data_IF_817999277322
#
_entry.id   IF_817999277322
#
_cell.length_a   1.000
_cell.length_b   1.000
_cell.length_c   1.000
_cell.angle_alpha   90.00
_cell.angle_beta   90.00
_cell.angle_gamma   90.00
#
_symmetry.space_group_name_H-M   'P 1'
#
loop_
_entity.id
_entity.type
_entity.pdbx_description
1 polymer ?
#
# COMPACT_ATOMS: atom_id res chain seq x y z
N UNK A 1 13.39 -5.21 -10.26
CA UNK A 1 12.75 -4.19 -9.13
C UNK A 1 12.37 -2.92 -9.52
N UNK A 2 13.06 -2.15 -10.31
CA UNK A 2 12.93 -0.79 -10.63
C UNK A 2 11.99 -0.63 -11.10
N UNK A 3 10.86 -0.94 -11.66
CA UNK A 3 9.86 -1.42 -12.70
C UNK A 3 8.66 -1.11 -11.48
N UNK A 4 9.00 -1.86 -10.43
CA UNK A 4 7.76 -2.12 -9.30
C UNK A 4 8.00 -0.92 -8.47
N UNK A 5 9.45 -0.54 -8.03
CA UNK A 5 9.62 0.67 -7.13
C UNK A 5 9.04 1.75 -7.85
N UNK A 6 9.25 2.05 -9.30
CA UNK A 6 8.78 3.36 -9.90
C UNK A 6 7.44 3.18 -10.31
N UNK A 7 6.69 2.27 -10.63
CA UNK A 7 5.16 2.06 -10.40
C UNK A 7 4.28 2.21 -9.08
N UNK A 8 4.90 2.02 -7.69
CA UNK A 8 4.42 2.42 -6.51
C UNK A 8 5.06 3.81 -6.41
N UNK A 9 5.72 4.44 -6.58
CA UNK A 9 6.05 5.91 -6.63
C UNK A 9 5.21 6.56 -7.39
N UNK A 10 4.41 6.47 -9.18
CA UNK A 10 4.14 6.50 -10.16
C UNK A 10 2.48 7.09 -9.28
N UNK A 11 1.64 5.75 -8.74
CA UNK A 11 0.81 5.41 -8.14
C UNK A 11 0.37 5.82 -6.43
N UNK A 12 1.62 5.74 -5.53
CA UNK A 12 1.44 6.51 -4.73
C UNK A 12 1.23 8.39 -4.64
N UNK A 13 1.71 9.09 -5.99
CA UNK A 13 1.46 10.17 -6.24
C UNK A 13 0.19 10.24 -7.19
N UNK A 14 -0.18 10.18 -7.72
CA UNK A 14 -1.52 9.96 -7.91
C UNK A 14 -2.35 9.46 -7.53
N UNK A 15 -2.60 8.73 -6.80
CA UNK A 15 -3.71 8.46 -5.57
C UNK A 15 -3.55 9.83 -4.30
N UNK A 16 -4.38 10.38 -4.11
CA UNK A 16 -4.57 11.45 -3.39
C UNK A 16 -4.43 10.75 -1.55
N UNK A 17 -5.00 9.51 -1.33
CA UNK A 17 -5.25 8.62 -0.09
C UNK A 17 -4.17 7.77 -0.30
N UNK A 18 -3.43 7.58 -1.27
CA UNK A 18 -2.11 6.27 -1.14
C UNK A 18 -0.96 6.76 0.02
N UNK A 19 -0.65 7.96 0.58
CA UNK A 19 -0.22 8.25 0.98
C UNK A 19 -0.38 9.07 2.31
N UNK A 20 -0.55 9.23 3.88
CA UNK A 20 -0.61 10.41 4.53
C UNK A 20 0.10 11.34 4.00
N UNK A 21 1.78 11.17 4.00
CA UNK A 21 2.18 12.61 3.76
C UNK A 21 1.44 13.57 2.46
N UNK A 22 0.27 12.83 1.40
CA UNK A 22 -0.21 13.93 0.27
C UNK A 22 -1.60 14.28 0.97
N UNK A 23 -1.80 13.52 1.64
CA UNK A 23 -3.07 13.93 2.86
C UNK A 23 -2.44 15.28 3.51
N UNK A 24 -1.62 15.02 3.94
CA UNK A 24 -0.81 16.18 5.10
C UNK A 24 -0.79 17.60 4.06
N UNK A 25 -0.07 17.18 2.76
CA UNK A 25 0.42 18.68 1.76
C UNK A 25 -1.10 19.01 1.58
N UNK A 26 -2.63 18.50 1.10
CA UNK A 26 -3.68 19.24 1.17
C UNK A 26 -4.24 19.97 2.51
N UNK A 27 -4.29 19.35 3.37
CA UNK A 27 -4.57 20.30 4.43
C UNK A 27 -4.13 21.47 4.89
N UNK A 28 -2.80 21.35 4.44
CA UNK A 28 -1.17 22.83 4.41
C UNK A 28 -1.92 23.86 3.65
N UNK A 29 -1.83 23.10 2.14
CA UNK A 29 -2.23 23.90 1.09
C UNK A 29 -3.99 24.71 1.51
N UNK A 30 -4.45 23.77 2.13
CA UNK A 30 -5.77 24.35 2.61
C UNK A 30 -5.79 25.37 3.83
N UNK A 31 -4.57 25.19 4.75
CA UNK A 31 -5.00 26.22 5.88
C UNK A 31 -3.57 27.57 5.38
N UNK A 32 -3.12 27.50 4.42
CA UNK A 32 -2.15 28.42 4.23
C UNK A 32 -2.81 28.98 2.74
N UNK A 33 -3.07 28.56 2.07
CA UNK A 33 -2.95 29.12 1.02
C UNK A 33 -4.61 29.21 0.36
N UNK A 34 -5.56 28.61 1.20
CA UNK A 34 -6.97 28.96 1.45
C UNK A 34 -7.92 27.72 0.13
N UNK A 35 -6.86 27.19 -0.69
CA UNK A 35 -7.66 26.47 -1.69
C UNK A 35 -7.86 25.29 -1.26
N UNK A 36 -9.11 24.71 -1.75
CA UNK A 36 -10.14 22.85 -1.31
C UNK A 36 -10.16 22.39 -2.45
N UNK A 37 -8.48 21.33 -2.29
CA UNK A 37 -8.32 20.65 -3.65
C UNK A 37 -9.29 19.07 -3.44
N UNK A 38 -10.17 18.69 -3.81
CA UNK A 38 -11.16 17.65 -3.79
C UNK A 38 -10.26 16.65 -4.16
N UNK A 39 -10.29 15.25 -3.50
CA UNK A 39 -9.81 13.95 -4.23
C UNK A 39 -9.64 14.09 -5.51
N UNK A 40 -10.65 13.99 -6.35
CA UNK A 40 -11.31 14.04 -7.84
C UNK A 40 -10.67 14.60 -8.51
N UNK A 41 -10.62 16.40 -8.05
CA UNK A 41 -9.61 17.37 -8.68
C UNK A 41 -7.95 16.98 -8.97
N UNK A 42 -7.32 16.01 -7.41
CA UNK A 42 -6.29 15.57 -7.88
C UNK A 42 -5.78 14.39 -8.68
N UNK A 43 -6.53 13.79 -8.64
CA UNK A 43 -6.32 12.82 -10.02
C UNK A 43 -6.89 13.38 -10.83
N UNK A 44 -7.45 13.67 -11.43
CA UNK A 44 -7.32 14.43 -12.83
C UNK A 44 -6.78 15.23 -13.52
N UNK A 45 -6.25 16.37 -11.95
CA UNK A 45 -4.86 17.05 -12.64
C UNK A 45 -3.82 15.84 -12.81
N UNK A 46 -3.43 14.88 -12.01
CA UNK A 46 -2.28 13.90 -11.96
C UNK A 46 -2.45 12.90 -13.26
N UNK A 47 -3.98 13.08 -13.43
CA UNK A 47 -3.76 11.88 -15.09
C UNK A 47 -3.13 11.85 -15.81
N UNK A 48 -2.99 13.08 -16.71
CA UNK A 48 -2.31 13.27 -18.08
C UNK A 48 -0.97 12.77 -17.63
N UNK A 49 0.02 13.44 -16.19
CA UNK A 49 1.08 12.72 -16.42
C UNK A 49 1.41 11.63 -15.89
N UNK A 50 0.12 10.89 -14.83
CA UNK A 50 0.41 9.20 -14.19
C UNK A 50 0.26 8.31 -15.63
N UNK A 51 -0.34 8.57 -16.93
CA UNK A 51 -0.89 7.87 -17.73
C UNK A 51 0.53 7.50 -18.76
N UNK A 52 1.06 9.39 -18.76
CA UNK A 52 2.50 9.24 -19.53
C UNK A 52 3.32 8.33 -19.18
N UNK A 53 3.63 8.28 -17.46
CA UNK A 53 4.82 7.99 -16.85
C UNK A 53 4.35 6.09 -16.75
N UNK A 54 3.34 5.73 -16.62
CA UNK A 54 2.94 4.57 -16.59
C UNK A 54 2.90 4.30 -17.64
N UNK A 55 3.08 4.53 -19.09
CA UNK A 55 3.63 3.89 -20.30
C UNK A 55 4.93 3.88 -20.37
N UNK A 56 5.75 5.29 -20.27
CA UNK A 56 6.81 5.12 -20.41
C UNK A 56 8.17 4.45 -19.55
N UNK A 57 7.43 3.54 -18.42
CA UNK A 57 8.18 3.11 -17.51
C UNK A 57 8.76 1.92 -17.92
N UNK A 58 7.76 0.81 -18.91
CA UNK A 58 7.78 -0.39 -19.26
C UNK A 58 8.59 -0.28 -20.20
N UNK A 59 8.28 0.91 -21.38
CA UNK A 59 8.73 1.16 -22.57
C UNK A 59 10.33 1.54 -22.41
N UNK A 60 10.49 1.97 -21.43
CA UNK A 60 12.05 2.33 -21.21
C UNK A 60 13.06 1.25 -20.56
N UNK A 61 12.08 0.34 -19.60
CA UNK A 61 12.65 -0.72 -19.38
C UNK A 61 13.03 -1.36 -20.37
N UNK A 62 12.47 -2.04 -21.24
CA UNK A 62 12.15 -2.82 -22.24
C UNK A 62 13.45 -2.57 -22.62
N UNK A 63 14.00 -1.21 -23.65
CA UNK A 63 14.82 -0.76 -24.01
C UNK A 63 16.37 -0.83 -23.05
N UNK A 64 16.42 -0.21 -21.84
CA UNK A 64 17.83 -0.19 -21.26
C UNK A 64 17.68 -1.79 -20.96
N UNK A 65 17.14 -2.07 -20.09
CA UNK A 65 17.18 -3.76 -19.96
C UNK A 65 16.05 -4.83 -20.51
N UNK A 66 16.50 -5.01 -21.79
CA UNK A 66 15.61 -5.72 -22.46
C UNK A 66 15.48 -7.34 -22.09
N UNK A 67 14.37 -8.11 -21.73
CA UNK A 67 14.08 -8.71 -20.95
C UNK A 67 14.92 -10.32 -21.28
N UNK A 68 15.80 -11.11 -20.64
CA UNK A 68 16.75 -12.24 -20.97
C UNK A 68 15.37 -13.40 -21.44
N UNK A 69 14.23 -13.55 -20.66
CA UNK A 69 13.21 -14.01 -20.92
C UNK A 69 12.17 -13.59 -21.55
N UNK A 70 11.47 -13.87 -22.56
CA UNK A 70 10.35 -12.96 -23.26
C UNK A 70 9.22 -13.55 -23.56
N UNK A 71 9.41 -15.02 -23.60
CA UNK A 71 8.07 -16.00 -23.41
C UNK A 71 8.48 -16.77 -22.26
N UNK A 72 7.39 -17.51 -21.66
CA UNK A 72 7.65 -18.53 -20.60
C UNK A 72 6.14 -19.08 -20.39
N UNK A 73 5.96 -20.04 -21.35
CA UNK A 73 4.66 -20.80 -20.74
C UNK A 73 4.51 -21.75 -19.59
N UNK A 74 5.57 -22.05 -19.01
CA UNK A 74 5.48 -22.27 -16.99
C UNK A 74 4.48 -21.21 -16.43
N UNK A 75 4.94 -20.31 -16.52
CA UNK A 75 4.39 -19.02 -15.40
C UNK A 75 3.04 -18.62 -15.37
N UNK A 76 2.17 -18.68 -16.91
CA UNK A 76 0.64 -18.90 -17.20
C UNK A 76 0.25 -19.74 -15.89
N UNK A 77 0.74 -21.02 -16.45
CA UNK A 77 0.28 -22.79 -16.17
C UNK A 77 0.41 -22.69 -14.66
N UNK A 78 1.68 -22.14 -13.96
CA UNK A 78 2.08 -22.06 -12.69
C UNK A 78 0.69 -21.08 -12.14
N UNK A 79 0.47 -19.90 -12.64
CA UNK A 79 -0.34 -18.74 -12.30
C UNK A 79 -1.42 -19.02 -11.74
N UNK A 80 -2.08 -19.99 -12.77
CA UNK A 80 -3.98 -20.99 -13.64
C UNK A 80 -3.73 -21.46 -12.70
N UNK A 81 -2.93 -22.54 -12.10
CA UNK A 81 -2.89 -23.65 -11.13
C UNK A 81 -2.82 -22.83 -9.66
N UNK A 82 -1.76 -21.97 -9.33
CA UNK A 82 -1.98 -21.24 -7.84
C UNK A 82 -3.66 -20.04 -7.43
N UNK A 83 -4.30 -19.62 -8.47
CA UNK A 83 -5.62 -19.12 -8.73
C UNK A 83 -6.50 -20.12 -8.41
N UNK A 84 -6.32 -21.29 -9.08
CA UNK A 84 -7.66 -22.61 -8.38
C UNK A 84 -7.08 -22.99 -7.11
N UNK A 85 -5.95 -22.76 -6.33
CA UNK A 85 -5.76 -23.37 -5.02
C UNK A 85 -6.37 -22.18 -3.92
N UNK A 86 -6.11 -21.01 -4.66
CA UNK A 86 -6.73 -19.92 -4.25
C UNK A 86 -8.48 -19.99 -3.97
N UNK A 87 -8.74 -20.62 -5.08
CA UNK A 87 -10.45 -20.92 -4.76
C UNK A 87 -10.98 -19.48 -4.58
N UNK A 88 -12.47 -19.62 -4.70
CA UNK A 88 -13.54 -18.67 -4.67
C UNK A 88 -13.03 -17.47 -3.75
N UNK A 89 -13.54 -16.17 -3.90
CA UNK A 89 -13.35 -15.10 -3.09
C UNK A 89 -13.70 -14.95 -1.43
N UNK A 90 -13.45 -15.20 -0.51
CA UNK A 90 -13.88 -15.00 0.91
C UNK A 90 -15.01 -13.91 0.84
N UNK A 91 -15.48 -13.99 2.05
CA UNK A 91 -16.67 -13.27 2.29
C UNK A 91 -16.07 -11.86 2.67
N UNK A 92 -14.76 -11.82 3.61
CA UNK A 92 -13.64 -10.74 3.74
C UNK A 92 -12.75 -10.14 2.51
N UNK A 93 -12.88 -10.84 1.73
CA UNK A 93 -12.32 -9.90 0.40
C UNK A 93 -13.52 -9.52 -0.64
N UNK A 94 -14.35 -9.38 -0.64
CA UNK A 94 -15.73 -8.82 -1.18
C UNK A 94 -15.79 -7.83 -0.34
N UNK A 95 -16.04 -7.94 1.25
CA UNK A 95 -16.57 -6.76 2.58
C UNK A 95 -15.35 -5.54 2.58
N UNK A 96 -13.71 -6.25 1.57
CA UNK A 96 -12.63 -5.30 1.54
C UNK A 96 -13.11 -4.53 -0.05
N UNK A 97 -13.17 -4.81 -0.43
CA UNK A 97 -13.94 -4.29 -2.50
C UNK A 97 -14.85 -3.67 -1.95
N UNK A 98 -15.86 -3.80 -1.28
CA UNK A 98 -17.14 -3.04 -1.21
C UNK A 98 -16.90 -1.74 -0.34
N UNK A 99 -15.69 -2.08 0.58
CA UNK A 99 -15.81 -1.06 1.39
C UNK A 99 -14.40 0.27 0.81
N UNK A 100 -13.91 -0.40 -0.01
CA UNK A 100 -12.71 0.32 -0.91
C UNK A 100 -13.99 0.90 -2.04
N UNK A 101 -14.78 0.53 -2.97
CA UNK A 101 -15.65 0.89 -3.79
C UNK A 101 -16.64 2.22 -2.98
N UNK A 102 -17.09 1.66 -1.91
CA UNK A 102 -17.81 2.55 -1.20
C UNK A 102 -17.07 4.47 -0.79
N UNK A 103 -15.60 3.87 -0.40
CA UNK A 103 -14.66 5.12 0.09
C UNK A 103 -14.76 6.13 -0.88
N UNK A 104 -14.30 5.49 -2.33
CA UNK A 104 -14.03 5.95 -3.49
C UNK A 104 -14.94 6.74 -3.90
N UNK A 105 -16.33 6.25 -3.61
CA UNK A 105 -17.90 6.79 -4.69
C UNK A 105 -17.72 8.24 -3.35
N UNK A 106 -17.33 8.05 -2.09
CA UNK A 106 -17.71 9.24 -0.70
C UNK A 106 -16.72 10.51 -1.32
N UNK A 107 -15.32 9.79 -1.49
CA UNK A 107 -14.64 10.73 -2.43
C UNK A 107 -15.01 11.63 -3.27
N UNK A 108 -15.62 11.13 -4.25
CA UNK A 108 -16.06 11.52 -5.41
C UNK A 108 -17.42 12.65 -5.28
N UNK A 109 -18.61 12.06 -4.82
CA UNK A 109 -19.62 12.46 -4.69
C UNK A 109 -20.46 13.15 -3.66
N UNK A 110 -19.74 13.12 -2.35
CA UNK A 110 -19.86 13.93 -1.51
C UNK A 110 -18.28 14.78 -1.17
N UNK A 111 -17.58 15.02 -1.76
CA UNK A 111 -16.32 16.17 -1.54
C UNK A 111 -16.94 17.48 -0.92
N UNK A 112 -18.20 17.65 -1.53
CA UNK A 112 -18.61 18.93 -0.64
C UNK A 112 -19.05 18.81 0.81
N UNK A 113 -19.33 17.76 1.20
CA UNK A 113 -20.61 17.57 2.51
C UNK A 113 -19.50 16.64 3.54
N UNK A 114 -18.55 16.14 2.86
CA UNK A 114 -17.42 15.61 3.96
C UNK A 114 -15.93 15.51 3.91
N UNK A 115 -15.61 15.70 4.91
CA UNK A 115 -13.79 15.90 4.64
C UNK A 115 -13.46 14.75 3.87
N UNK A 116 -12.38 14.78 3.11
CA UNK A 116 -12.03 12.95 2.66
C UNK A 116 -11.27 12.40 3.73
N UNK A 117 -10.64 12.66 5.05
CA UNK A 117 -10.39 12.28 6.19
C UNK A 117 -11.23 11.11 7.13
N UNK A 118 -12.73 12.09 7.38
CA UNK A 118 -13.31 11.55 7.75
C UNK A 118 -14.17 10.68 6.83
N UNK A 119 -14.45 10.44 5.70
CA UNK A 119 -14.69 9.62 4.96
C UNK A 119 -13.84 8.02 5.12
N UNK A 120 -12.40 8.33 5.19
CA UNK A 120 -11.57 7.40 5.45
C UNK A 120 -11.80 6.64 7.10
N UNK A 121 -11.86 7.76 7.79
CA UNK A 121 -12.31 7.42 9.28
C UNK A 121 -13.12 6.98 9.43
N UNK A 122 -14.71 6.71 8.47
CA UNK A 122 -15.88 5.93 8.78
C UNK A 122 -15.88 4.66 8.25
N UNK A 123 -14.91 4.42 7.03
CA UNK A 123 -14.47 3.32 6.37
C UNK A 123 -14.28 2.43 7.65
N UNK A 124 -12.89 2.50 8.13
CA UNK A 124 -12.34 2.03 9.09
C UNK A 124 -13.17 1.44 10.14
N UNK A 125 -13.63 2.54 10.54
CA UNK A 125 -14.64 1.89 11.63
C UNK A 125 -15.38 0.58 11.62
N UNK A 126 -16.19 0.63 10.15
CA UNK A 126 -17.04 -0.15 9.41
C UNK A 126 -16.01 -1.15 9.56
N UNK A 127 -15.15 -1.82 8.57
CA UNK A 127 -13.84 -2.63 8.59
C UNK A 127 -13.56 -3.23 10.06
N UNK A 128 -13.47 -2.52 10.94
CA UNK A 128 -12.84 -3.03 11.80
C UNK A 128 -14.54 -3.97 12.37
N UNK A 129 -15.69 -2.92 12.66
CA UNK A 129 -16.71 -3.55 13.16
C UNK A 129 -17.09 -4.99 12.95
N UNK A 130 -16.88 -5.04 11.10
CA UNK A 130 -17.11 -6.15 9.90
C UNK A 130 -16.48 -7.48 10.31
N UNK A 131 -15.28 -7.34 11.35
CA UNK A 131 -14.16 -8.18 11.71
C UNK A 131 -13.39 -8.58 10.41
N UNK A 132 -13.28 -7.63 9.25
CA UNK A 132 -12.62 -7.97 7.99
C UNK A 132 -11.19 -7.67 8.93
N UNK A 133 -10.91 -6.78 9.44
CA UNK A 133 -9.48 -6.35 9.90
C UNK A 133 -9.57 -6.78 11.46
N UNK A 134 -9.06 -7.78 12.01
CA UNK A 134 -8.32 -8.29 12.88
C UNK A 134 -7.16 -7.84 14.06
N UNK A 135 -7.40 -7.37 14.93
CA UNK A 135 -6.40 -6.74 15.70
C UNK A 135 -5.03 -7.75 15.65
N UNK A 136 -5.67 -8.91 15.75
CA UNK A 136 -3.98 -9.80 16.04
C UNK A 136 -3.24 -9.96 14.79
N UNK A 137 -3.95 -9.39 13.31
CA UNK A 137 -2.98 -9.61 12.44
C UNK A 137 -2.02 -8.49 12.23
N UNK A 138 -2.45 -7.36 12.82
CA UNK A 138 -1.20 -5.80 12.77
C UNK A 138 -0.10 -6.26 14.06
N UNK A 139 -0.27 -6.28 15.04
CA UNK A 139 0.63 -7.04 15.74
C UNK A 139 1.87 -7.85 15.04
N UNK A 140 1.60 -9.36 14.89
CA UNK A 140 1.82 -9.97 13.71
C UNK A 140 2.85 -9.40 12.47
N UNK A 141 2.39 -8.45 12.15
CA UNK A 141 2.82 -7.37 10.83
C UNK A 141 4.17 -6.90 11.48
N UNK A 142 3.39 -6.09 12.85
CA UNK A 142 4.37 -5.26 13.36
C UNK A 142 6.12 -5.94 13.67
N UNK A 143 5.94 -7.08 14.15
CA UNK A 143 6.96 -8.52 14.89
C UNK A 143 7.73 -8.21 13.49
N UNK A 144 7.29 -9.12 12.51
CA UNK A 144 7.35 -9.28 11.63
C UNK A 144 8.58 -8.53 10.86
N UNK A 145 8.27 -7.01 10.62
CA UNK A 145 9.12 -6.03 10.54
C UNK A 145 10.28 -5.24 11.31
N UNK A 146 9.99 -5.60 12.73
CA UNK A 146 10.91 -5.81 13.82
C UNK A 146 11.85 -6.29 13.50
N UNK A 147 11.46 -8.26 12.92
CA UNK A 147 12.83 -9.16 12.86
C UNK A 147 13.53 -8.81 11.46
N UNK A 148 12.94 -8.38 10.59
CA UNK A 148 13.75 -7.93 9.23
C UNK A 148 14.50 -6.54 9.54
N UNK A 149 14.24 -6.07 9.97
CA UNK A 149 15.39 -5.14 10.44
C UNK A 149 16.50 -4.85 11.10
N UNK A 150 16.34 -5.94 12.34
CA UNK A 150 17.03 -6.70 12.82
C UNK A 150 18.20 -7.43 12.34
N UNK A 151 17.72 -8.65 11.05
CA UNK A 151 18.66 -9.38 10.47
C UNK A 151 18.63 -8.49 9.19
N UNK A 152 18.45 -7.27 8.51
CA UNK A 152 19.57 -6.43 6.94
C UNK A 152 20.39 -5.35 7.86
N UNK A 153 20.88 -5.49 8.95
CA UNK A 153 22.05 -5.43 9.91
C UNK A 153 23.28 -5.86 9.99
N UNK A 154 24.05 -6.24 8.75
CA UNK A 154 25.48 -6.73 8.70
C UNK A 154 26.55 -5.67 9.11
N UNK A 155 26.70 -5.83 10.53
CA UNK A 155 27.69 -4.94 10.73
C UNK A 155 26.94 -4.50 11.91
N UNK A 156 26.50 -5.42 13.27
CA UNK A 156 26.46 -5.17 14.45
C UNK A 156 26.00 -6.21 15.42
N UNK A 157 27.02 -6.92 15.94
CA UNK A 157 27.09 -7.80 16.82
C UNK A 157 26.51 -8.56 16.96
N UNK A 158 26.64 -10.03 17.15
CA UNK A 158 25.84 -10.99 17.85
C UNK A 158 26.23 -10.84 19.12
N UNK A 159 25.18 -10.69 20.22
CA UNK A 159 25.11 -10.64 21.14
C UNK A 159 23.90 -10.57 22.12
N UNK A 160 22.92 -12.07 21.53
CA UNK A 160 21.84 -12.76 22.10
C UNK A 160 21.63 -13.71 22.24
N UNK A 161 22.75 -14.36 23.21
CA UNK A 161 22.51 -15.29 23.81
C UNK A 161 23.45 -15.35 25.85
N UNK A 162 23.83 -14.39 25.63
CA UNK A 162 24.26 -13.57 26.71
C UNK A 162 23.54 -13.25 28.09
N UNK A 163 22.62 -12.59 27.78
CA UNK A 163 21.82 -11.96 28.55
C UNK A 163 21.23 -12.43 29.29
N UNK A 164 20.73 -13.73 28.99
CA UNK A 164 19.46 -15.21 30.06
C UNK A 164 20.70 -15.46 30.82
N UNK A 165 22.11 -15.79 30.21
CA UNK A 165 23.28 -16.24 30.98
C UNK A 165 23.81 -15.20 32.38
N UNK A 166 23.76 -14.12 32.08
CA UNK A 166 24.23 -13.32 33.37
C UNK A 166 22.92 -12.88 34.43
N UNK A 167 21.46 -12.97 34.03
CA UNK A 167 20.87 -13.30 35.22
C UNK A 167 20.71 -14.53 35.85
N UNK A 168 21.77 -15.41 35.63
CA UNK A 168 21.55 -16.87 36.02
C UNK A 168 22.90 -17.27 36.88
N UNK A 169 23.79 -15.80 36.62
CA UNK A 169 25.08 -15.93 37.57
C UNK A 169 24.85 -14.99 38.81
N UNK A 170 23.80 -14.01 39.18
CA UNK A 170 23.82 -13.22 39.73
C UNK A 170 22.99 -13.04 41.06
N UNK A 171 21.69 -14.22 40.71
CA UNK A 171 20.90 -14.69 42.53
C UNK A 171 21.26 -16.30 42.07
#
# INVERSE_FOLDING_TARGET
MWVAITAACITSSMFLSALAPNLLALALVKSIVGINISWGTWFIAFLPLGILLILAMPLLAYWFYPPEVKVNNEVPLWAARELEKLGKLSRNEILLLVFVCFALMMWIFAADWIEPALAALLVIVLMLWTGVLSWSRYHQQQSGMEHLCLVRHPGGTGRRPLLHRLYRLAG
#
